data_IF_048091530086
#
_entry.id   IF_048091530086
#
_cell.length_a   1.000
_cell.length_b   1.000
_cell.length_c   1.000
_cell.angle_alpha   90.00
_cell.angle_beta   90.00
_cell.angle_gamma   90.00
#
_symmetry.space_group_name_H-M   'P 1'
#
loop_
_entity.id
_entity.type
_entity.pdbx_description
1 polymer ?
#
# COMPACT_ATOMS: atom_id res chain seq x y z
N UNK A 1 9.91 13.83 -36.07
CA UNK A 1 8.81 13.17 -35.37
C UNK A 1 8.25 14.28 -34.69
N UNK A 2 7.11 14.87 -35.23
CA UNK A 2 5.98 16.06 -34.48
C UNK A 2 5.63 14.82 -33.18
N UNK A 3 6.41 16.07 -32.19
CA UNK A 3 5.51 15.75 -30.88
C UNK A 3 4.35 15.94 -30.54
N UNK A 4 3.72 15.00 -30.88
CA UNK A 4 2.08 14.85 -30.62
C UNK A 4 1.83 14.94 -29.21
N UNK A 5 1.86 16.21 -28.00
CA UNK A 5 1.18 16.26 -26.46
C UNK A 5 -0.13 16.47 -26.66
N UNK A 6 -0.84 15.47 -26.22
CA UNK A 6 -2.30 15.81 -26.08
C UNK A 6 -2.46 16.10 -24.75
N UNK A 7 -2.99 17.61 -24.16
CA UNK A 7 -3.34 17.96 -23.54
C UNK A 7 -4.74 18.51 -23.44
N UNK A 8 -5.36 18.37 -22.17
CA UNK A 8 -7.10 18.62 -22.37
C UNK A 8 -7.23 20.19 -22.21
N UNK A 9 -7.80 20.41 -23.22
CA UNK A 9 -8.55 21.77 -23.33
C UNK A 9 -8.58 22.69 -22.33
N UNK A 10 -9.47 22.05 -21.11
CA UNK A 10 -9.15 23.09 -19.68
C UNK A 10 -7.60 23.78 -19.32
N UNK A 11 -6.81 22.64 -19.24
CA UNK A 11 -5.32 22.67 -19.44
C UNK A 11 -4.56 23.91 -19.77
N UNK A 12 -4.81 23.72 -21.38
CA UNK A 12 -4.52 24.81 -22.81
C UNK A 12 -5.03 25.84 -22.06
N UNK A 13 -6.25 26.24 -21.80
CA UNK A 13 -7.26 27.53 -21.64
C UNK A 13 -6.36 28.38 -20.32
N UNK A 14 -5.77 27.53 -19.39
CA UNK A 14 -4.68 28.25 -18.23
C UNK A 14 -3.90 28.93 -18.83
N UNK A 15 -3.12 27.97 -19.90
CA UNK A 15 -1.66 28.53 -20.21
C UNK A 15 -2.01 29.61 -21.03
N UNK A 16 -3.32 29.89 -21.85
CA UNK A 16 -3.60 30.80 -22.45
C UNK A 16 -3.98 32.09 -21.94
N UNK A 17 -4.50 31.71 -20.50
CA UNK A 17 -4.70 32.86 -20.17
C UNK A 17 -3.63 33.50 -18.97
N UNK A 18 -2.18 32.82 -18.89
CA UNK A 18 -1.07 33.08 -18.34
C UNK A 18 -0.61 34.29 -19.67
N UNK A 19 -0.58 33.46 -20.51
CA UNK A 19 -0.29 34.19 -22.02
C UNK A 19 -0.75 35.23 -22.46
N UNK A 20 -1.73 35.67 -21.79
CA UNK A 20 -2.82 36.91 -22.41
C UNK A 20 -2.40 37.71 -21.11
N UNK A 21 -1.76 37.77 -19.95
CA UNK A 21 -1.15 38.72 -19.01
C UNK A 21 0.42 38.98 -18.91
N UNK A 22 1.28 38.23 -20.17
CA UNK A 22 2.17 38.37 -20.43
C UNK A 22 3.39 37.60 -20.01
N UNK A 23 2.71 36.18 -18.71
CA UNK A 23 3.88 35.22 -18.45
C UNK A 23 3.41 34.22 -18.67
N UNK A 24 4.79 33.58 -18.51
CA UNK A 24 5.12 31.92 -19.29
C UNK A 24 4.16 31.27 -18.51
N UNK A 25 3.80 30.19 -18.96
CA UNK A 25 3.49 28.82 -18.25
C UNK A 25 3.35 27.73 -19.10
N UNK A 26 4.18 26.71 -18.26
CA UNK A 26 4.72 25.58 -18.70
C UNK A 26 4.20 24.34 -17.99
N UNK A 27 3.48 23.56 -19.25
CA UNK A 27 2.99 22.22 -18.38
C UNK A 27 4.17 21.69 -18.17
N UNK A 28 4.51 20.55 -17.21
CA UNK A 28 5.63 20.46 -16.21
C UNK A 28 6.12 19.06 -15.87
N UNK A 29 6.85 17.99 -15.56
CA UNK A 29 6.75 16.78 -14.56
C UNK A 29 6.41 15.80 -15.24
N UNK A 30 5.33 15.08 -14.38
CA UNK A 30 5.00 13.55 -14.39
C UNK A 30 3.76 14.05 -15.54
N UNK A 31 3.29 14.80 -15.73
CA UNK A 31 1.62 15.33 -16.75
C UNK A 31 2.66 15.32 -18.22
N UNK A 32 4.06 15.82 -18.43
CA UNK A 32 4.46 15.63 -19.85
C UNK A 32 4.99 14.43 -19.99
N UNK A 33 5.63 13.54 -18.83
CA UNK A 33 6.39 12.16 -18.78
C UNK A 33 4.90 11.01 -19.67
N UNK A 34 3.85 11.72 -18.88
CA UNK A 34 2.69 10.36 -19.00
C UNK A 34 2.06 10.40 -20.24
N UNK A 35 1.90 11.87 -20.80
CA UNK A 35 1.38 11.92 -22.53
C UNK A 35 2.30 11.87 -23.39
N UNK A 36 3.59 11.90 -23.03
CA UNK A 36 4.72 11.01 -24.21
C UNK A 36 4.41 9.67 -23.79
N UNK A 37 4.12 9.15 -23.07
CA UNK A 37 3.89 7.52 -22.49
C UNK A 37 2.40 7.17 -23.59
N UNK A 38 1.33 8.05 -23.63
CA UNK A 38 0.46 8.04 -23.94
C UNK A 38 -0.60 7.34 -22.87
N UNK A 39 -0.12 7.81 -21.61
CA UNK A 39 -0.76 7.46 -20.67
C UNK A 39 -2.17 8.35 -19.93
N UNK A 40 -3.19 7.97 -19.63
CA UNK A 40 -4.04 9.17 -19.06
C UNK A 40 -3.80 9.75 -17.43
N UNK A 41 -3.93 11.28 -17.61
CA UNK A 41 -3.37 11.95 -16.19
C UNK A 41 -4.54 13.02 -15.73
N UNK A 42 -4.74 12.97 -14.81
CA UNK A 42 -5.66 13.98 -14.32
C UNK A 42 -5.13 14.83 -13.48
N UNK A 43 -3.82 15.11 -13.11
CA UNK A 43 -3.17 15.59 -11.96
C UNK A 43 -1.82 16.75 -13.18
N UNK A 44 -1.79 17.76 -13.15
CA UNK A 44 -1.08 18.54 -14.03
C UNK A 44 -0.63 19.73 -13.15
N UNK A 45 1.08 19.71 -13.22
CA UNK A 45 1.99 20.78 -12.90
C UNK A 45 2.24 21.93 -13.89
N UNK A 46 1.97 23.03 -13.93
CA UNK A 46 2.14 24.21 -14.58
C UNK A 46 3.19 25.12 -14.04
N UNK A 47 4.32 25.47 -14.35
CA UNK A 47 5.16 26.07 -13.98
C UNK A 47 4.76 27.50 -14.73
N UNK A 48 5.27 28.13 -13.84
CA UNK A 48 4.79 30.24 -14.71
C UNK A 48 5.89 30.87 -13.53
N UNK A 49 6.60 31.91 -14.60
CA UNK A 49 6.77 33.11 -13.55
C UNK A 49 5.94 33.79 -12.93
N UNK A 50 5.00 34.06 -13.40
CA UNK A 50 4.01 34.87 -12.17
C UNK A 50 4.24 34.13 -10.67
N UNK A 51 3.49 35.11 -10.02
CA UNK A 51 3.79 35.25 -8.87
C UNK A 51 2.40 34.81 -8.15
N UNK A 52 2.64 34.08 -6.67
CA UNK A 52 1.09 33.38 -6.13
C UNK A 52 -0.22 34.38 -6.23
N UNK A 53 0.28 35.67 -5.47
CA UNK A 53 -0.81 36.68 -5.36
C UNK A 53 -1.18 36.85 -7.02
N UNK A 54 -0.57 37.18 -7.94
CA UNK A 54 -0.84 37.12 -9.63
C UNK A 54 -1.89 36.13 -10.04
N UNK A 55 -1.67 34.94 -9.86
CA UNK A 55 -2.08 33.12 -10.28
C UNK A 55 -3.54 33.67 -9.21
N UNK A 56 -3.27 34.15 -7.96
CA UNK A 56 -4.89 34.00 -7.34
C UNK A 56 -5.81 34.70 -8.29
N UNK A 57 -5.52 36.36 -8.40
CA UNK A 57 -5.58 37.30 -8.71
C UNK A 57 -6.08 36.58 -10.08
N UNK A 58 -5.48 36.00 -11.28
CA UNK A 58 -5.88 35.23 -12.81
C UNK A 58 -7.34 34.30 -12.62
N UNK A 59 -6.73 33.41 -11.03
CA UNK A 59 -7.94 32.35 -11.16
C UNK A 59 -8.78 32.54 -9.74
N UNK A 60 -9.69 33.31 -9.78
CA UNK A 60 -9.90 33.50 -8.22
C UNK A 60 -10.73 32.25 -7.43
N UNK A 61 -10.52 31.03 -8.39
CA UNK A 61 -11.25 30.03 -7.54
C UNK A 61 -10.42 28.77 -6.91
N UNK A 62 -8.54 29.43 -7.80
CA UNK A 62 -7.63 28.68 -7.28
C UNK A 62 -7.59 28.87 -5.45
N UNK A 63 -6.92 27.68 -4.77
CA UNK A 63 -6.72 28.12 -3.35
C UNK A 63 -5.10 27.80 -2.81
N UNK A 64 -4.44 28.82 -2.39
CA UNK A 64 -3.29 27.94 -1.77
C UNK A 64 -2.82 26.86 -1.50
N UNK A 65 -1.63 26.05 -1.92
CA UNK A 65 -1.38 24.47 -1.37
C UNK A 65 -0.33 23.97 -1.16
N UNK A 66 0.15 23.07 -0.52
CA UNK A 66 1.09 22.60 -0.22
C UNK A 66 2.39 23.88 0.17
N UNK A 67 3.35 23.68 -0.10
CA UNK A 67 4.33 24.94 0.27
C UNK A 67 5.02 25.39 -1.33
N UNK A 68 5.27 26.85 -0.90
CA UNK A 68 6.42 26.79 -1.62
C UNK A 68 5.63 27.98 -2.71
N UNK A 69 4.54 28.50 -2.59
CA UNK A 69 3.46 29.10 -3.25
C UNK A 69 2.98 28.55 -4.14
N UNK A 70 2.87 27.28 -4.32
CA UNK A 70 1.91 26.58 -5.14
C UNK A 70 0.51 26.91 -4.77
N UNK A 71 -0.88 26.84 -5.84
CA UNK A 71 -1.71 27.30 -5.56
C UNK A 71 -2.31 26.32 -6.53
N UNK A 72 -3.64 25.49 -6.10
CA UNK A 72 -4.20 24.29 -6.21
C UNK A 72 -5.71 25.02 -7.19
N UNK A 73 -5.61 24.58 -8.52
CA UNK A 73 -7.40 25.09 -9.22
C UNK A 73 -7.68 23.58 -10.01
N UNK A 74 -9.06 23.11 -9.33
CA UNK A 74 -9.95 22.09 -10.02
C UNK A 74 -10.42 22.66 -10.92
N UNK A 75 -10.57 21.68 -12.00
CA UNK A 75 -11.04 22.31 -13.49
C UNK A 75 -11.54 21.46 -13.90
N UNK A 76 -12.62 20.58 -14.08
CA UNK A 76 -13.41 19.68 -15.20
C UNK A 76 -12.85 18.29 -14.31
N UNK A 77 -12.97 18.16 -13.16
CA UNK A 77 -12.25 17.13 -12.37
C UNK A 77 -10.78 17.17 -12.48
N UNK A 78 -9.99 17.81 -13.31
CA UNK A 78 -8.77 17.79 -13.43
C UNK A 78 -7.92 18.44 -11.99
N UNK A 79 -7.07 18.01 -11.55
CA UNK A 79 -6.55 19.05 -10.57
C UNK A 79 -4.80 19.56 -11.09
N UNK A 80 -5.33 20.57 -11.35
CA UNK A 80 -3.62 21.67 -11.69
C UNK A 80 -3.24 22.20 -10.38
N UNK A 81 -1.88 21.87 -10.27
CA UNK A 81 -1.23 22.65 -9.46
C UNK A 81 0.00 23.51 -10.00
N UNK A 82 -0.55 24.79 -9.86
CA UNK A 82 0.45 26.16 -10.63
C UNK A 82 1.67 26.47 -9.50
N UNK A 83 2.65 26.12 -10.01
CA UNK A 83 4.04 27.08 -9.51
C UNK A 83 4.86 27.79 -10.01
N UNK A 84 4.81 28.88 -9.10
CA UNK A 84 5.89 30.14 -9.34
C UNK A 84 7.25 29.37 -9.85
N UNK A 85 7.80 29.85 -10.58
CA UNK A 85 9.54 29.83 -10.83
C UNK A 85 10.19 30.47 -9.82
N UNK A 86 11.12 29.34 -9.37
CA UNK A 86 12.55 29.82 -8.01
C UNK A 86 13.86 30.51 -8.45
N UNK A 87 14.34 30.81 -7.52
CA UNK A 87 15.92 31.56 -8.19
C UNK A 87 16.94 31.05 -6.63
N UNK A 88 15.81 29.77 -6.14
CA UNK A 88 17.14 29.15 -5.39
C UNK A 88 17.72 28.09 -5.19
N UNK A 89 18.83 27.86 -4.63
CA UNK A 89 19.34 26.27 -4.69
C UNK A 89 18.56 25.72 -4.40
N UNK A 90 18.62 24.07 -5.49
CA UNK A 90 18.03 23.19 -5.22
C UNK A 90 17.92 22.35 -3.80
N UNK A 91 16.29 21.78 -3.66
CA UNK A 91 16.45 21.59 -2.17
C UNK A 91 14.98 21.53 -1.51
N UNK A 92 14.48 20.79 -0.55
CA UNK A 92 13.46 21.25 0.23
C UNK A 92 14.58 22.46 1.68
N UNK A 93 13.97 23.65 1.42
CA UNK A 93 14.60 24.73 2.15
C UNK A 93 12.92 25.48 2.92
N UNK A 94 13.10 25.50 4.02
CA UNK A 94 12.42 26.14 4.67
C UNK A 94 11.95 27.86 4.14
N UNK A 95 13.24 28.31 3.11
CA UNK A 95 13.26 30.04 2.67
C UNK A 95 13.76 29.82 0.92
N UNK A 96 12.43 30.46 0.36
CA UNK A 96 12.48 30.31 -1.07
C UNK A 96 12.62 31.49 -1.33
N UNK A 97 13.08 31.89 -2.83
CA UNK A 97 13.07 33.21 -3.28
C UNK A 97 12.48 32.67 -4.63
N UNK A 98 11.00 33.34 -5.16
CA UNK A 98 11.01 33.57 -6.65
C UNK A 98 11.64 33.71 -7.71
N UNK A 99 11.31 33.83 -9.14
CA UNK A 99 11.99 33.92 -9.99
C UNK A 99 12.77 32.91 -10.76
N UNK A 100 13.54 33.20 -11.76
CA UNK A 100 14.87 32.17 -12.45
C UNK A 100 13.80 31.75 -13.50
N UNK A 101 14.20 30.83 -14.16
CA UNK A 101 13.72 30.66 -15.58
C UNK A 101 12.98 29.00 -15.46
N UNK A 102 12.54 28.74 -16.86
CA UNK A 102 12.23 27.09 -17.00
C UNK A 102 13.39 26.19 -16.34
N UNK A 103 14.28 26.70 -16.87
CA UNK A 103 15.57 25.37 -17.10
C UNK A 103 16.08 25.46 -15.45
N UNK A 104 15.70 26.52 -14.75
CA UNK A 104 16.26 26.55 -13.46
C UNK A 104 15.39 25.46 -12.69
N UNK A 105 14.05 25.61 -13.00
CA UNK A 105 13.00 24.81 -12.44
C UNK A 105 13.09 23.63 -12.90
N UNK A 106 13.49 23.32 -14.01
CA UNK A 106 14.13 21.72 -14.56
C UNK A 106 14.45 21.38 -13.93
N UNK A 107 15.90 22.08 -13.47
CA UNK A 107 16.94 21.75 -12.82
C UNK A 107 17.01 21.17 -11.50
N UNK A 108 15.85 21.49 -10.75
CA UNK A 108 16.10 21.28 -9.52
C UNK A 108 14.80 19.81 -9.04
N UNK A 109 14.59 19.17 -10.48
CA UNK A 109 13.49 18.27 -10.40
C UNK A 109 14.59 17.05 -9.93
N UNK A 110 13.79 15.83 -9.98
CA UNK A 110 14.50 14.61 -9.38
C UNK A 110 15.40 13.62 -10.25
N UNK A 111 14.30 13.90 -11.52
CA UNK A 111 15.18 12.68 -12.69
C UNK A 111 14.40 13.36 -13.85
N UNK A 112 15.38 13.27 -14.68
CA UNK A 112 15.04 13.29 -16.09
C UNK A 112 14.13 13.22 -16.99
N UNK A 113 12.96 12.00 -16.44
CA UNK A 113 11.97 11.96 -17.22
C UNK A 113 10.82 12.39 -17.22
N UNK A 114 11.02 13.42 -15.59
CA UNK A 114 10.47 14.38 -15.12
C UNK A 114 10.51 16.11 -15.28
N UNK A 115 12.10 16.19 -16.23
CA UNK A 115 12.61 17.50 -15.89
C UNK A 115 12.30 17.96 -17.43
N UNK A 116 11.30 17.78 -17.89
CA UNK A 116 10.50 17.96 -19.32
C UNK A 116 9.80 19.48 -18.75
N UNK A 117 9.42 20.34 -19.87
CA UNK A 117 8.33 20.97 -20.25
C UNK A 117 7.77 21.49 -21.67
N UNK A 118 6.75 21.54 -21.34
CA UNK A 118 5.66 22.08 -22.53
C UNK A 118 5.01 23.46 -22.24
N UNK A 119 5.27 24.16 -23.45
CA UNK A 119 4.56 25.20 -23.80
C UNK A 119 3.17 24.94 -24.49
N UNK A 120 2.03 24.41 -24.31
CA UNK A 120 0.65 24.06 -25.33
C UNK A 120 0.17 25.25 -26.27
N UNK A 121 0.63 26.79 -25.65
CA UNK A 121 0.84 27.80 -26.43
C UNK A 121 0.75 28.03 -27.54
N UNK A 122 2.87 27.98 -27.34
CA UNK A 122 3.69 28.21 -28.10
C UNK A 122 3.93 27.04 -28.76
N UNK A 123 3.65 26.18 -28.87
CA UNK A 123 3.70 24.73 -28.87
C UNK A 123 5.80 24.34 -28.81
N UNK A 124 6.19 24.90 -27.62
CA UNK A 124 7.63 25.64 -26.89
C UNK A 124 7.91 23.70 -26.79
N UNK A 125 9.05 22.87 -26.86
CA UNK A 125 8.87 22.16 -25.87
C UNK A 125 10.29 22.13 -25.45
N UNK A 126 10.60 21.92 -24.04
CA UNK A 126 11.98 22.25 -23.19
C UNK A 126 12.39 21.20 -22.28
N UNK A 127 13.57 21.15 -22.93
CA UNK A 127 14.33 19.79 -22.60
C UNK A 127 15.74 19.44 -22.49
N UNK A 128 16.42 20.42 -21.09
CA UNK A 128 17.43 20.45 -21.21
C UNK A 128 18.20 19.31 -20.74
N UNK A 129 17.87 18.03 -20.00
CA UNK A 129 18.39 16.98 -19.29
C UNK A 129 17.97 15.55 -19.94
N UNK A 130 17.84 16.05 -21.25
CA UNK A 130 17.62 14.88 -22.20
C UNK A 130 16.43 13.49 -21.78
N UNK A 131 15.80 14.23 -20.77
CA UNK A 131 14.45 13.62 -20.60
C UNK A 131 13.39 12.61 -21.51
N UNK A 132 13.62 13.16 -22.86
CA UNK A 132 12.79 12.33 -24.17
C UNK A 132 13.98 11.58 -24.34
N UNK A 133 15.30 11.42 -24.27
CA UNK A 133 15.93 10.19 -24.79
C UNK A 133 15.68 9.07 -23.69
N UNK A 134 16.00 9.51 -22.25
CA UNK A 134 16.23 8.46 -20.82
C UNK A 134 14.38 7.99 -21.39
N UNK A 135 13.33 8.92 -21.37
CA UNK A 135 11.66 8.16 -21.54
C UNK A 135 12.18 7.17 -22.96
N UNK A 136 12.46 6.73 -23.93
CA UNK A 136 12.38 6.14 -24.68
C UNK A 136 13.49 4.90 -24.63
N UNK A 137 14.72 5.00 -23.84
CA UNK A 137 15.45 4.36 -23.17
C UNK A 137 14.67 3.37 -22.27
N UNK A 138 13.82 3.71 -22.13
CA UNK A 138 13.40 3.78 -20.36
C UNK A 138 13.97 3.27 -19.27
N UNK A 139 15.02 4.40 -19.05
CA UNK A 139 15.89 4.94 -17.83
C UNK A 139 15.37 5.81 -17.00
N UNK A 140 15.19 5.56 -15.09
CA UNK A 140 15.36 6.69 -14.56
C UNK A 140 16.76 7.25 -14.23
N UNK A 141 17.30 8.45 -14.42
CA UNK A 141 18.78 9.00 -13.87
C UNK A 141 17.98 10.97 -13.40
N UNK A 142 18.88 11.04 -12.90
CA UNK A 142 19.00 11.88 -11.58
C UNK A 142 19.03 13.17 -12.88
N UNK A 143 18.25 14.68 -12.45
CA UNK A 143 18.36 15.04 -13.47
C UNK A 143 19.54 16.14 -13.06
N UNK A 144 20.42 16.44 -14.45
CA UNK A 144 21.92 16.67 -14.40
C UNK A 144 23.02 16.34 -13.55
N UNK A 145 22.75 15.72 -12.49
CA UNK A 145 23.93 15.43 -11.18
C UNK A 145 23.23 14.80 -10.05
N UNK A 146 23.57 13.45 -9.96
CA UNK A 146 23.06 12.71 -8.93
C UNK A 146 23.31 13.46 -7.47
N UNK A 147 23.53 14.45 -7.41
CA UNK A 147 23.75 15.21 -6.34
C UNK A 147 21.93 15.85 -5.66
N UNK A 148 21.21 15.49 -6.77
CA UNK A 148 19.80 16.09 -6.40
C UNK A 148 19.13 14.81 -5.29
N UNK A 149 19.85 13.59 -5.40
CA UNK A 149 19.71 12.92 -3.92
C UNK A 149 19.64 13.08 -2.45
N UNK A 150 21.15 14.39 -2.68
CA UNK A 150 21.12 14.53 -1.13
C UNK A 150 20.12 16.20 -0.89
N UNK A 151 19.69 16.31 -1.58
CA UNK A 151 19.09 17.93 -1.42
C UNK A 151 17.57 17.36 -0.49
N UNK A 152 17.11 15.95 -1.14
CA UNK A 152 15.57 15.45 -0.55
C UNK A 152 16.04 14.02 -0.83
N UNK A 153 16.02 13.57 0.76
CA UNK A 153 16.71 11.98 0.83
C UNK A 153 15.31 11.17 0.17
N UNK A 154 14.43 11.56 0.53
CA UNK A 154 13.01 10.89 0.08
C UNK A 154 13.36 10.54 -1.65
N UNK A 155 14.20 11.53 -2.57
CA UNK A 155 14.25 11.23 -4.18
C UNK A 155 14.75 9.74 -4.13
N UNK A 156 15.62 9.41 -3.51
CA UNK A 156 16.17 8.04 -3.45
C UNK A 156 14.86 6.83 -3.19
N UNK A 157 13.45 6.93 -2.21
CA UNK A 157 12.35 6.10 -2.60
C UNK A 157 11.67 6.40 -3.69
N UNK A 158 11.82 7.53 -4.09
CA UNK A 158 10.67 8.16 -5.51
C UNK A 158 11.65 7.00 -7.05
N UNK A 159 13.06 6.86 -6.70
CA UNK A 159 13.50 6.42 -7.68
C UNK A 159 12.87 4.90 -7.78
N UNK A 160 12.33 4.50 -6.38
CA UNK A 160 12.18 2.93 -6.64
C UNK A 160 10.85 2.84 -6.89
N UNK A 161 9.90 3.93 -6.16
CA UNK A 161 8.77 4.29 -6.59
C UNK A 161 8.28 4.24 -8.35
N UNK A 162 9.08 5.08 -9.03
CA UNK A 162 9.25 5.03 -10.70
C UNK A 162 9.46 4.03 -11.29
N UNK A 163 10.29 3.42 -10.69
CA UNK A 163 10.63 1.76 -11.58
C UNK A 163 9.56 0.98 -11.35
N UNK A 164 9.00 1.17 -9.97
CA UNK A 164 7.57 0.23 -9.75
C UNK A 164 6.36 1.20 -10.55
N UNK A 165 6.59 1.92 -10.70
CA UNK A 165 5.12 2.31 -12.10
C UNK A 165 5.60 2.41 -13.03
N UNK A 166 6.54 2.35 -13.89
CA UNK A 166 6.99 2.25 -15.56
C UNK A 166 7.60 1.10 -16.20
N UNK A 167 8.16 0.21 -14.87
CA UNK A 167 9.24 -0.66 -15.16
C UNK A 167 10.29 -0.27 -15.96
N UNK A 168 10.87 0.56 -15.77
CA UNK A 168 12.21 1.57 -16.40
C UNK A 168 13.70 0.85 -15.42
N UNK A 169 14.91 0.70 -15.67
CA UNK A 169 15.74 0.22 -15.01
C UNK A 169 16.25 1.69 -14.33
N UNK A 170 17.39 1.82 -14.00
CA UNK A 170 18.00 2.51 -13.05
C UNK A 170 18.92 2.85 -13.20
N UNK A 171 19.86 3.80 -13.93
CA UNK A 171 20.77 4.28 -14.58
C UNK A 171 22.22 4.26 -13.29
N UNK A 172 23.32 3.69 -13.99
CA UNK A 172 24.29 3.07 -12.59
C UNK A 172 24.99 3.64 -11.55
N UNK A 173 25.33 5.44 -12.01
CA UNK A 173 24.97 6.49 -10.93
C UNK A 173 24.46 6.84 -10.15
N UNK A 174 22.94 6.79 -10.89
CA UNK A 174 21.80 7.32 -9.99
C UNK A 174 21.61 6.16 -8.68
N UNK A 175 21.71 4.90 -8.99
CA UNK A 175 21.71 3.50 -8.36
C UNK A 175 22.62 3.71 -7.12
N UNK A 176 24.23 3.77 -7.53
CA UNK A 176 25.03 4.47 -6.81
C UNK A 176 24.84 4.99 -5.65
N UNK A 177 24.40 6.18 -5.75
CA UNK A 177 23.93 7.52 -5.83
C UNK A 177 22.77 7.24 -4.39
N UNK A 178 21.60 6.37 -4.89
CA UNK A 178 20.86 5.61 -3.81
C UNK A 178 21.55 4.89 -2.98
N UNK A 179 22.53 4.20 -2.90
CA UNK A 179 23.15 3.49 -1.86
C UNK A 179 23.78 3.97 -0.95
N UNK A 180 24.66 5.03 -1.71
CA UNK A 180 25.87 6.32 -1.05
C UNK A 180 24.72 6.53 0.47
N UNK A 181 23.08 7.46 -0.46
CA UNK A 181 22.96 8.44 0.50
C UNK A 181 21.58 7.62 1.16
N UNK A 182 21.10 6.06 1.44
CA UNK A 182 20.43 5.67 2.28
C UNK A 182 20.37 5.86 4.14
N UNK A 183 21.41 6.58 4.32
CA UNK A 183 21.39 6.62 5.74
C UNK A 183 20.67 7.54 6.05
N UNK A 184 20.61 8.94 5.27
CA UNK A 184 20.10 9.70 5.07
C UNK A 184 18.24 10.02 5.10
N UNK A 185 18.21 8.88 4.27
CA UNK A 185 16.53 8.61 4.35
C UNK A 185 16.07 8.27 5.82
N UNK A 186 17.14 8.16 6.94
CA UNK A 186 16.41 8.48 8.71
C UNK A 186 16.06 9.79 9.05
N UNK A 187 16.79 10.77 8.27
CA UNK A 187 16.41 12.13 8.41
C UNK A 187 14.76 12.74 7.71
N UNK A 188 13.83 11.89 7.06
CA UNK A 188 12.67 11.71 6.60
C UNK A 188 11.73 11.51 7.63
N UNK A 189 10.21 12.31 8.01
CA UNK A 189 9.55 12.03 8.54
C UNK A 189 8.88 10.07 8.01
N UNK A 190 8.16 9.91 8.81
CA UNK A 190 7.52 8.60 9.10
C UNK A 190 6.43 8.40 7.52
N UNK A 191 5.85 9.50 7.71
CA UNK A 191 4.62 9.82 6.84
C UNK A 191 4.97 9.62 5.08
N UNK A 192 6.15 10.75 5.25
CA UNK A 192 6.42 10.87 4.09
C UNK A 192 7.30 9.44 3.18
N UNK A 193 7.77 8.78 4.01
CA UNK A 193 8.32 6.70 3.58
C UNK A 193 7.21 6.31 4.03
N UNK A 194 5.94 5.91 4.25
CA UNK A 194 4.52 5.62 4.14
C UNK A 194 4.05 6.16 2.93
N UNK A 195 3.94 7.02 3.07
CA UNK A 195 3.51 7.80 1.03
C UNK A 195 4.31 7.45 0.03
N UNK A 196 5.02 7.14 -0.17
CA UNK A 196 6.21 6.98 -0.94
C UNK A 196 6.16 5.47 -1.25
N UNK A 197 6.29 4.93 -0.06
CA UNK A 197 6.12 3.18 0.00
C UNK A 197 4.43 2.73 -0.22
N UNK A 198 3.72 3.39 -0.02
CA UNK A 198 2.44 2.80 -0.05
C UNK A 198 1.96 2.68 -2.16
N UNK A 199 2.72 4.07 -2.81
CA UNK A 199 2.59 4.26 -4.07
C UNK A 199 3.08 3.16 -4.67
N UNK A 200 4.96 3.01 -4.44
CA UNK A 200 5.44 1.97 -4.80
C UNK A 200 4.80 0.43 -4.91
N UNK A 201 4.34 0.25 -3.66
CA UNK A 201 3.67 -1.08 -3.48
C UNK A 201 2.41 -1.36 -3.83
N UNK A 202 1.77 -0.30 -4.37
CA UNK A 202 0.60 -0.33 -4.76
C UNK A 202 0.50 -0.22 -6.85
N UNK A 203 2.08 -0.17 -7.31
CA UNK A 203 2.31 -0.01 -8.38
C UNK A 203 2.00 -0.78 -9.42
N UNK A 204 2.42 -1.24 -10.73
CA UNK A 204 2.21 -2.06 -11.55
C UNK A 204 3.43 -3.03 -11.98
N UNK A 205 4.96 -3.16 -11.20
CA UNK A 205 6.18 -3.32 -11.01
C UNK A 205 6.36 -3.17 -9.58
N UNK A 206 5.87 -3.70 -8.82
CA UNK A 206 5.87 -3.48 -6.99
C UNK A 206 7.68 -4.38 -6.59
N UNK A 207 7.53 -5.35 -7.10
CA UNK A 207 8.58 -6.38 -6.80
C UNK A 207 9.80 -5.49 -7.37
N UNK A 208 9.94 -5.06 -8.63
CA UNK A 208 11.41 -4.00 -8.86
C UNK A 208 11.46 -3.31 -7.76
N UNK A 209 10.47 -2.02 -7.91
CA UNK A 209 10.82 -1.54 -6.72
C UNK A 209 11.14 -1.85 -5.61
N UNK A 210 10.92 -2.86 -5.15
CA UNK A 210 10.80 -3.34 -3.65
C UNK A 210 12.24 -4.11 -3.54
N UNK A 211 12.56 -4.77 -4.70
CA UNK A 211 13.99 -5.02 -4.80
C UNK A 211 15.59 -4.15 -5.08
N UNK A 212 14.76 -3.07 -5.70
CA UNK A 212 15.70 -1.35 -5.20
C UNK A 212 15.94 -1.39 -4.11
N UNK A 213 14.90 -1.22 -2.97
CA UNK A 213 15.16 -0.48 -1.93
C UNK A 213 16.27 -1.55 -0.93
N UNK A 214 15.48 -3.08 -1.41
CA UNK A 214 16.80 -4.06 -0.75
C UNK A 214 18.07 -3.87 -0.62
N UNK A 215 18.20 -3.99 -1.95
CA UNK A 215 20.20 -3.67 -2.91
C UNK A 215 20.77 -2.71 -2.75
N UNK A 216 19.95 -1.24 -2.48
CA UNK A 216 20.58 -0.15 -2.01
C UNK A 216 20.30 0.12 -0.54
N UNK A 217 20.23 -0.96 0.22
CA UNK A 217 19.80 -0.19 1.83
C UNK A 217 18.66 0.29 2.36
N UNK A 218 18.03 0.90 1.36
CA UNK A 218 17.07 1.71 1.71
C UNK A 218 16.25 0.98 3.04
N UNK A 219 15.69 0.24 2.43
CA UNK A 219 14.64 -1.18 3.17
C UNK A 219 15.71 -0.99 4.70
N UNK A 220 16.73 -1.11 4.70
CA UNK A 220 17.19 -0.73 6.41
C UNK A 220 16.66 0.85 6.66
N UNK A 221 15.85 1.93 6.59
CA UNK A 221 15.47 2.38 6.76
C UNK A 221 13.85 2.78 6.98
N UNK A 222 13.16 1.48 6.20
CA UNK A 222 12.01 1.63 5.70
C UNK A 222 11.17 0.76 6.69
N UNK A 223 11.64 -0.67 6.28
CA UNK A 223 11.28 -2.26 6.96
C UNK A 223 12.67 -2.65 7.65
N UNK A 224 13.04 -2.46 8.30
CA UNK A 224 14.29 -3.29 8.63
C UNK A 224 13.88 -4.92 8.89
N UNK A 225 13.09 -5.28 9.29
CA UNK A 225 12.42 -6.04 10.09
C UNK A 225 11.79 -7.17 8.40
N UNK A 226 12.12 -7.05 7.58
CA UNK A 226 12.09 -8.06 6.25
C UNK A 226 13.32 -8.20 5.83
N UNK A 227 14.42 -7.61 6.38
CA UNK A 227 15.58 -8.36 5.80
C UNK A 227 16.55 -9.41 6.79
N UNK A 228 15.64 -9.61 7.48
CA UNK A 228 16.16 -10.68 8.69
C UNK A 228 15.42 -12.00 8.16
N UNK A 229 14.43 -12.02 7.11
CA UNK A 229 14.19 -13.01 6.58
C UNK A 229 15.42 -13.17 5.06
N UNK A 230 16.08 -12.65 4.79
CA UNK A 230 17.22 -12.75 4.01
C UNK A 230 17.84 -13.59 3.70
N UNK A 231 18.21 -14.67 2.82
CA UNK A 231 18.77 -15.94 2.46
C UNK A 231 18.10 -17.21 3.55
N UNK A 232 17.18 -16.95 4.39
CA UNK A 232 16.59 -17.75 5.27
C UNK A 232 15.58 -18.71 4.29
N UNK A 233 15.81 -20.08 3.92
CA UNK A 233 15.55 -20.88 2.67
C UNK A 233 14.41 -21.58 3.85
N UNK A 234 12.92 -21.97 2.98
CA UNK A 234 12.15 -22.94 3.30
C UNK A 234 12.21 -23.99 2.90
N UNK A 235 11.74 -25.23 3.39
CA UNK A 235 12.06 -26.34 3.08
C UNK A 235 10.64 -26.60 2.24
N UNK A 236 10.82 -26.97 0.38
CA UNK A 236 9.78 -26.65 -0.05
C UNK A 236 8.94 -25.05 -0.95
N UNK A 237 10.32 -24.39 -0.69
CA UNK A 237 9.36 -23.36 -1.63
C UNK A 237 10.82 -22.77 -2.05
N UNK A 238 10.93 -22.53 -3.21
CA UNK A 238 11.56 -22.15 -4.29
C UNK A 238 12.46 -20.87 -3.62
N UNK A 239 12.43 -19.61 -3.25
CA UNK A 239 12.77 -18.29 -2.64
C UNK A 239 12.76 -18.24 -0.95
N UNK A 240 13.55 -17.55 -0.83
CA UNK A 240 13.79 -17.32 0.71
C UNK A 240 12.56 -16.79 1.45
N UNK A 241 12.41 -16.33 2.59
CA UNK A 241 11.24 -15.38 3.63
C UNK A 241 10.98 -14.08 3.01
N UNK A 242 12.56 -13.31 2.73
CA UNK A 242 12.49 -12.16 1.75
C UNK A 242 11.65 -11.98 0.97
N UNK A 243 12.63 -12.35 -0.31
CA UNK A 243 11.68 -12.84 -2.02
C UNK A 243 10.71 -13.35 -2.06
N UNK A 244 9.77 -14.52 -0.69
CA UNK A 244 8.39 -14.74 -0.83
C UNK A 244 7.55 -13.25 -0.52
N UNK A 245 7.75 -12.50 0.60
CA UNK A 245 6.88 -11.76 0.87
C UNK A 245 6.75 -10.71 -0.20
N UNK A 246 7.98 -10.25 -0.53
CA UNK A 246 8.36 -9.72 -1.97
C UNK A 246 7.37 -10.02 -3.26
N UNK A 247 7.37 -11.38 -3.08
CA UNK A 247 6.53 -11.82 -4.14
C UNK A 247 4.98 -12.21 -3.91
N UNK A 248 4.78 -12.00 -2.71
CA UNK A 248 3.47 -12.21 -1.81
C UNK A 248 2.92 -10.71 -2.58
N UNK A 249 3.52 -9.76 -2.10
CA UNK A 249 2.98 -7.97 -2.38
C UNK A 249 2.88 -8.09 -3.84
N UNK A 250 3.93 -8.64 -4.89
CA UNK A 250 3.28 -8.70 -6.18
C UNK A 250 2.30 -9.23 -6.58
N UNK A 251 1.55 -10.36 -6.31
CA UNK A 251 0.72 -11.40 -6.86
C UNK A 251 -0.60 -10.97 -6.68
N UNK A 252 -0.68 -10.49 -4.76
CA UNK A 252 -1.96 -10.27 -4.62
C UNK A 252 -3.04 -9.19 -5.55
N UNK A 253 -4.11 -8.94 -5.27
CA UNK A 253 -4.65 -8.24 -5.51
C UNK A 253 -4.34 -6.49 -5.60
N UNK A 254 -3.84 -5.78 -6.59
CA UNK A 254 -3.84 -4.21 -5.95
C UNK A 254 -4.73 -3.20 -5.32
N UNK A 255 -4.39 -3.37 -4.10
CA UNK A 255 -5.08 -2.65 -3.06
C UNK A 255 -3.91 -2.39 -1.73
N UNK A 256 -4.53 -1.42 -1.68
CA UNK A 256 -3.18 -0.80 -0.05
C UNK A 256 -2.80 -2.34 0.84
N UNK A 257 -4.14 -1.98 1.98
CA UNK A 257 -4.22 -3.29 2.71
C UNK A 257 -3.60 -4.92 1.98
N UNK A 258 -4.53 -4.84 1.28
CA UNK A 258 -3.89 -6.42 0.64
C UNK A 258 -2.36 -6.60 0.51
N UNK A 259 -1.89 -5.16 -0.20
CA UNK A 259 -0.44 -5.60 -0.56
C UNK A 259 0.66 -5.37 0.53
N UNK A 260 0.07 -4.63 1.54
CA UNK A 260 0.71 -4.29 2.96
C UNK A 260 0.56 -5.64 3.48
N UNK A 261 -0.56 -6.28 3.86
CA UNK A 261 -1.03 -7.94 4.19
C UNK A 261 0.15 -8.80 3.67
N UNK A 262 0.28 -8.88 2.27
CA UNK A 262 1.04 -9.83 2.15
C UNK A 262 2.48 -9.47 1.97
N UNK A 263 3.12 -8.07 2.16
CA UNK A 263 4.41 -7.73 1.88
C UNK A 263 4.66 -8.21 3.77
N UNK A 264 3.75 -8.32 4.93
CA UNK A 264 4.08 -8.43 6.11
C UNK A 264 3.61 -10.21 6.52
N UNK A 265 2.83 -10.40 5.90
CA UNK A 265 2.23 -11.55 6.69
C UNK A 265 3.15 -12.80 7.00
N UNK A 266 4.40 -12.76 6.80
CA UNK A 266 5.34 -13.70 6.86
C UNK A 266 6.65 -13.13 7.65
N UNK A 267 6.83 -11.58 8.01
CA UNK A 267 7.64 -11.30 8.43
C UNK A 267 8.74 -11.81 9.82
N UNK A 268 7.57 -12.67 10.43
CA UNK A 268 7.84 -12.81 12.43
C UNK A 268 8.58 -14.42 11.50
N UNK A 269 8.66 -14.80 10.57
CA UNK A 269 9.68 -16.05 10.40
C UNK A 269 11.17 -16.22 11.08
N UNK A 270 11.63 -15.07 10.59
CA UNK A 270 12.97 -15.35 11.41
C UNK A 270 12.98 -15.50 12.61
N UNK A 271 12.55 -14.63 13.36
CA UNK A 271 12.62 -14.67 14.82
C UNK A 271 11.90 -15.30 15.77
N UNK A 272 10.67 -16.99 15.04
CA UNK A 272 10.45 -18.36 15.41
C UNK A 272 11.34 -19.00 14.68
N UNK A 273 12.26 -19.39 13.90
CA UNK A 273 12.79 -20.11 13.17
C UNK A 273 13.46 -21.02 14.29
N UNK A 274 13.03 -22.51 13.78
CA UNK A 274 13.63 -23.15 14.59
C UNK A 274 13.95 -24.64 13.65
N UNK A 275 15.66 -25.04 14.06
CA UNK A 275 16.07 -26.27 13.05
C UNK A 275 15.81 -27.46 13.58
N UNK A 276 15.43 -27.98 12.67
CA UNK A 276 14.93 -29.50 12.95
C UNK A 276 15.27 -30.73 12.05
N UNK A 277 16.31 -31.71 12.17
CA UNK A 277 17.29 -32.35 11.40
C UNK A 277 17.12 -31.75 9.79
N UNK A 278 18.04 -30.10 10.32
CA UNK A 278 18.45 -29.83 9.11
C UNK A 278 17.47 -28.72 8.13
N UNK A 279 16.12 -29.12 8.77
CA UNK A 279 15.05 -28.44 7.82
C UNK A 279 14.51 -26.85 8.92
N UNK A 280 14.53 -25.86 8.60
CA UNK A 280 14.20 -24.78 9.31
C UNK A 280 12.27 -25.11 9.25
N UNK A 281 11.86 -24.60 10.68
CA UNK A 281 10.52 -25.09 10.52
C UNK A 281 10.43 -23.40 11.60
N UNK A 282 9.00 -23.16 11.24
CA UNK A 282 8.36 -21.64 11.68
C UNK A 282 7.13 -21.54 12.16
N UNK A 283 7.22 -22.36 14.09
CA UNK A 283 6.14 -22.49 14.62
C UNK A 283 5.71 -21.03 14.98
N UNK A 284 4.05 -21.27 14.91
CA UNK A 284 3.47 -19.66 15.47
C UNK A 284 3.77 -18.54 14.52
N UNK A 285 4.42 -18.71 13.20
CA UNK A 285 5.41 -17.52 13.15
C UNK A 285 4.12 -16.44 12.74
N UNK A 286 2.45 -17.11 12.18
CA UNK A 286 1.63 -15.71 12.23
C UNK A 286 1.39 -14.66 13.25
N UNK A 287 2.01 -15.30 14.79
CA UNK A 287 1.55 -14.41 15.64
C UNK A 287 2.78 -13.62 15.87
N UNK A 288 3.83 -14.09 15.51
CA UNK A 288 4.78 -13.11 15.54
C UNK A 288 5.12 -12.38 14.46
N UNK A 289 4.31 -12.58 13.28
CA UNK A 289 4.45 -11.86 12.09
C UNK A 289 3.15 -10.83 12.86
N UNK A 290 2.45 -11.06 13.25
CA UNK A 290 1.14 -10.13 13.85
C UNK A 290 1.91 -9.38 14.61
N UNK A 291 2.67 -9.43 15.57
CA UNK A 291 3.44 -8.45 16.73
C UNK A 291 3.98 -7.52 15.79
N UNK A 292 5.00 -7.87 15.18
CA UNK A 292 5.89 -7.58 14.32
C UNK A 292 5.13 -6.52 13.35
N UNK A 293 4.27 -6.70 12.56
CA UNK A 293 3.35 -6.20 11.24
C UNK A 293 2.42 -4.66 12.56
N UNK A 294 2.03 -5.17 13.63
CA UNK A 294 1.72 -3.93 14.10
C UNK A 294 2.72 -2.61 14.97
N UNK A 295 4.40 -3.21 15.29
CA UNK A 295 5.26 -2.38 15.43
C UNK A 295 5.12 -1.42 14.45
N UNK A 296 5.44 -2.15 12.96
CA UNK A 296 5.63 -1.69 11.71
C UNK A 296 4.90 -0.54 11.31
N UNK A 297 3.21 -0.85 11.14
CA UNK A 297 2.44 0.23 10.78
C UNK A 297 2.31 0.96 11.95
N UNK A 298 2.84 1.08 13.16
CA UNK A 298 2.61 1.96 13.80
C UNK A 298 3.98 3.10 14.24
N UNK A 299 5.29 2.61 13.36
CA UNK A 299 6.10 3.25 12.79
C UNK A 299 5.95 3.54 12.07
N UNK A 300 5.13 3.21 10.94
CA UNK A 300 4.72 4.34 9.67
C UNK A 300 3.79 5.13 9.67
N UNK A 301 3.26 5.25 10.94
CA UNK A 301 2.10 6.18 11.03
C UNK A 301 1.18 5.63 10.78
N UNK A 302 0.62 4.93 9.69
CA UNK A 302 -0.56 4.11 9.44
C UNK A 302 -1.97 4.46 9.94
N UNK A 303 -2.99 4.81 9.59
CA UNK A 303 -4.19 5.17 10.15
C UNK A 303 -4.79 3.61 10.91
N UNK A 304 -5.53 3.82 12.43
CA UNK A 304 -6.46 2.32 12.48
C UNK A 304 -6.85 1.93 11.78
N UNK A 305 -7.84 2.35 10.82
CA UNK A 305 -8.47 1.83 9.96
C UNK A 305 -7.70 0.85 9.08
N UNK A 306 -6.68 1.39 8.38
CA UNK A 306 -5.73 0.68 7.42
C UNK A 306 -5.25 -0.47 8.42
N UNK A 307 -4.54 -0.20 9.32
CA UNK A 307 -3.75 -1.04 10.07
C UNK A 307 -4.45 -2.41 11.09
N UNK A 308 -5.91 -1.80 11.21
CA UNK A 308 -6.85 -2.94 11.52
C UNK A 308 -6.88 -4.27 10.68
N UNK A 309 -7.11 -3.75 9.28
CA UNK A 309 -8.07 -4.37 8.52
C UNK A 309 -6.38 -5.33 8.33
N UNK A 310 -4.86 -5.31 7.80
CA UNK A 310 -3.85 -5.47 7.78
C UNK A 310 -3.83 -6.62 9.00
N UNK A 311 -4.09 -6.07 10.00
CA UNK A 311 -3.64 -7.59 11.36
C UNK A 311 -4.65 -8.47 10.81
N UNK A 312 -5.94 -7.95 10.95
CA UNK A 312 -6.59 -9.04 10.96
C UNK A 312 -6.44 -10.28 9.90
N UNK A 313 -5.73 -9.74 8.66
CA UNK A 313 -5.57 -10.51 7.24
C UNK A 313 -4.55 -11.48 7.69
N UNK A 314 -3.20 -10.63 8.51
CA UNK A 314 -1.75 -11.59 9.04
C UNK A 314 -2.39 -12.99 10.24
N UNK A 315 -2.86 -12.17 10.89
CA UNK A 315 -3.87 -12.97 11.91
C UNK A 315 -4.17 -14.35 11.36
N UNK A 316 -4.99 -14.20 10.69
CA UNK A 316 -5.74 -15.21 9.77
C UNK A 316 -5.49 -15.86 8.61
N UNK A 317 -4.12 -15.54 7.98
CA UNK A 317 -4.13 -16.29 6.58
C UNK A 317 -3.10 -17.55 6.60
N UNK A 318 -3.18 -18.08 7.71
CA UNK A 318 -2.71 -19.65 7.74
C UNK A 318 -3.98 -20.60 8.06
N UNK A 319 -4.87 -20.25 7.34
CA UNK A 319 -6.16 -21.37 7.26
C UNK A 319 -6.33 -22.62 6.75
N UNK A 320 -6.20 -23.72 7.02
CA UNK A 320 -6.76 -24.83 6.66
C UNK A 320 -7.70 -24.98 5.68
N UNK A 321 -7.88 -25.66 4.23
CA UNK A 321 -9.24 -26.15 3.29
C UNK A 321 -9.23 -27.03 2.40
N UNK A 322 -9.66 -27.96 2.89
CA UNK A 322 -9.81 -29.04 1.95
C UNK A 322 -10.78 -29.84 1.47
N UNK A 323 -11.04 -30.78 0.27
CA UNK A 323 -12.49 -30.84 -0.25
C UNK A 323 -13.22 -31.54 0.47
N UNK A 324 -12.90 -31.94 1.71
CA UNK A 324 -14.05 -32.92 3.05
C UNK A 324 -14.04 -32.13 3.69
N UNK A 325 -13.25 -30.78 3.87
CA UNK A 325 -13.70 -29.62 4.93
C UNK A 325 -15.25 -29.22 4.96
N UNK A 326 -15.92 -29.66 6.08
CA UNK A 326 -17.58 -29.47 6.36
C UNK A 326 -17.49 -27.74 6.29
N UNK A 327 -18.68 -27.73 6.10
CA UNK A 327 -19.11 -26.09 5.83
C UNK A 327 -19.04 -25.59 7.61
N UNK A 328 -19.16 -26.12 8.69
CA UNK A 328 -18.90 -25.50 10.00
C UNK A 328 -17.46 -24.41 9.54
N UNK A 329 -16.29 -24.71 9.05
CA UNK A 329 -14.94 -24.09 9.00
C UNK A 329 -15.32 -23.24 8.30
N UNK A 330 -16.13 -23.08 7.02
CA UNK A 330 -16.12 -21.86 6.71
C UNK A 330 -16.94 -20.58 7.63
N UNK A 331 -18.45 -20.98 8.21
CA UNK A 331 -18.72 -20.66 9.55
C UNK A 331 -17.99 -20.46 10.05
N UNK A 332 -16.87 -20.85 10.84
CA UNK A 332 -16.11 -20.25 11.70
C UNK A 332 -15.29 -19.80 11.08
N UNK A 333 -14.65 -19.40 9.86
CA UNK A 333 -13.91 -18.64 9.42
C UNK A 333 -14.41 -17.24 8.74
N UNK A 334 -15.77 -17.55 8.85
CA UNK A 334 -16.77 -15.88 8.06
C UNK A 334 -16.94 -15.35 9.61
N UNK A 335 -17.37 -16.19 10.60
CA UNK A 335 -17.85 -15.51 11.91
C UNK A 335 -16.49 -14.63 12.55
N UNK A 336 -15.25 -15.17 12.31
CA UNK A 336 -13.70 -14.69 12.96
C UNK A 336 -13.55 -13.71 12.03
N UNK A 337 -13.60 -13.61 10.79
CA UNK A 337 -12.77 -12.27 9.77
C UNK A 337 -13.98 -11.12 9.39
N UNK A 338 -15.06 -11.86 9.78
CA UNK A 338 -16.34 -11.34 8.75
C UNK A 338 -16.23 -11.18 7.29
N UNK A 339 -17.44 -11.15 6.79
CA UNK A 339 -17.91 -11.28 5.17
C UNK A 339 -17.32 -9.86 4.89
N UNK A 340 -17.11 -8.66 5.28
CA UNK A 340 -16.43 -7.83 4.99
C UNK A 340 -14.57 -8.20 4.66
N UNK A 341 -14.49 -8.84 5.05
CA UNK A 341 -12.92 -9.33 4.92
C UNK A 341 -12.32 -10.75 4.43
N UNK A 342 -13.89 -11.94 4.25
CA UNK A 342 -13.07 -13.21 3.84
C UNK A 342 -12.87 -13.08 2.10
N UNK A 343 -13.11 -12.49 1.68
CA UNK A 343 -12.72 -12.38 -0.23
C UNK A 343 -11.22 -11.73 0.10
N UNK A 344 -11.06 -10.71 0.64
CA UNK A 344 -9.66 -9.98 0.83
C UNK A 344 -8.67 -11.16 1.62
N UNK A 345 -9.08 -12.22 2.47
CA UNK A 345 -8.51 -13.18 3.06
C UNK A 345 -7.85 -14.09 1.92
N UNK A 346 -9.00 -14.60 0.92
CA UNK A 346 -8.80 -15.79 0.17
C UNK A 346 -7.82 -15.22 -1.21
N UNK A 347 -8.15 -13.71 -1.32
CA UNK A 347 -7.02 -12.78 -2.00
C UNK A 347 -5.24 -12.84 -1.39
N UNK A 348 -5.15 -13.08 -0.43
CA UNK A 348 -4.19 -13.14 0.07
C UNK A 348 -3.88 -14.35 0.00
N UNK A 349 -4.44 -15.51 0.83
CA UNK A 349 -4.32 -16.99 0.41
C UNK A 349 -3.76 -17.09 -1.29
N UNK A 350 -4.58 -16.60 -2.35
CA UNK A 350 -3.99 -16.87 -3.75
C UNK A 350 -2.99 -16.45 -3.90
N UNK A 351 -2.06 -15.11 -3.24
CA UNK A 351 -0.87 -14.64 -3.45
C UNK A 351 0.24 -15.31 -3.01
N UNK A 352 -0.13 -15.92 -1.44
CA UNK A 352 1.26 -16.78 -0.73
C UNK A 352 1.17 -18.20 -1.21
N UNK A 353 -0.27 -18.59 -2.13
CA UNK A 353 0.19 -19.72 -2.67
C UNK A 353 1.48 -19.68 -4.08
N UNK A 354 0.96 -18.45 -4.66
CA UNK A 354 1.80 -18.33 -6.07
C UNK A 354 3.10 -17.42 -5.71
N UNK A 355 3.47 -16.80 -4.44
CA UNK A 355 4.87 -16.66 -4.01
C UNK A 355 5.30 -18.25 -3.45
N UNK A 356 4.35 -19.06 -3.10
CA UNK A 356 5.53 -20.57 -2.49
C UNK A 356 5.66 -21.13 -3.93
N UNK A 357 5.73 -20.55 -5.25
CA UNK A 357 5.96 -21.25 -6.73
C UNK A 357 4.96 -22.67 -7.07
N UNK A 358 3.45 -22.36 -7.01
CA UNK A 358 2.34 -23.23 -7.34
C UNK A 358 1.86 -22.04 -9.02
N UNK A 359 1.75 -22.78 -9.65
CA UNK A 359 1.52 -22.40 -10.79
C UNK A 359 -0.24 -22.26 -11.17
N UNK A 360 -1.50 -22.52 -10.22
CA UNK A 360 -2.09 -22.60 -9.73
C UNK A 360 -2.67 -21.51 -8.57
N UNK A 361 -3.22 -20.30 -8.20
CA UNK A 361 -3.21 -19.80 -7.47
C UNK A 361 -5.01 -20.04 -6.40
N UNK A 362 -5.68 -21.09 -7.33
CA UNK A 362 -6.75 -21.85 -6.83
C UNK A 362 -6.74 -23.33 -6.39
N UNK A 363 -6.22 -23.81 -5.78
CA UNK A 363 -6.25 -25.36 -5.52
C UNK A 363 -7.86 -25.83 -4.86
N UNK A 364 -7.97 -27.43 -5.37
CA UNK A 364 -9.37 -27.99 -4.65
C UNK A 364 -9.87 -27.39 -3.29
N UNK A 365 -8.90 -26.99 -2.31
CA UNK A 365 -9.57 -26.84 -1.23
C UNK A 365 -10.28 -25.20 -0.89
N UNK A 366 -9.74 -24.33 -1.98
CA UNK A 366 -9.77 -23.46 -2.29
C UNK A 366 -11.45 -22.95 -3.21
N UNK A 367 -11.67 -23.63 -3.93
CA UNK A 367 -12.80 -24.14 -4.54
C UNK A 367 -13.88 -24.93 -3.37
N UNK A 368 -13.63 -25.58 -3.05
CA UNK A 368 -14.48 -26.08 -2.12
C UNK A 368 -15.17 -24.69 -1.33
N UNK A 369 -13.93 -23.97 -0.45
CA UNK A 369 -14.35 -23.22 0.07
C UNK A 369 -15.22 -22.06 -0.35
N UNK A 370 -14.86 -21.58 -1.43
CA UNK A 370 -15.51 -20.49 -2.58
C UNK A 370 -17.33 -21.47 -2.58
N UNK A 371 -17.24 -22.47 -2.99
CA UNK A 371 -18.65 -23.13 -3.04
C UNK A 371 -19.06 -23.03 -1.64
N UNK A 372 -19.11 -23.43 -0.63
CA UNK A 372 -19.44 -23.13 0.82
C UNK A 372 -19.72 -22.05 1.15
N UNK A 373 -18.96 -20.84 0.85
CA UNK A 373 -19.29 -19.27 1.19
C UNK A 373 -20.54 -18.63 0.01
N UNK A 374 -20.52 -19.09 -1.30
CA UNK A 374 -21.89 -19.53 -1.49
C UNK A 374 -23.37 -19.82 -0.97
N UNK A 375 -22.83 -21.34 -0.47
CA UNK A 375 -23.76 -21.74 0.43
C UNK A 375 -24.15 -20.67 1.73
N UNK A 376 -23.37 -20.96 2.48
CA UNK A 376 -23.77 -19.83 3.32
C UNK A 376 -24.24 -18.69 3.40
N UNK A 377 -24.07 -17.56 1.93
CA UNK A 377 -24.88 -16.72 1.58
C UNK A 377 -26.72 -17.03 1.30
N UNK A 378 -26.73 -18.20 0.68
CA UNK A 378 -28.18 -18.87 0.22
C UNK A 378 -28.58 -19.25 1.12
N UNK A 379 -28.25 -20.02 2.86
CA UNK A 379 -28.73 -20.40 3.91
C UNK A 379 -29.17 -19.10 4.45
N UNK A 380 -28.45 -18.08 5.19
CA UNK A 380 -27.98 -17.21 5.66
C UNK A 380 -27.35 -17.45 7.30
N UNK A 381 -26.49 -18.68 7.13
CA UNK A 381 -26.07 -19.59 8.01
C UNK A 381 -24.81 -18.97 8.77
N UNK A 382 -24.02 -17.71 8.68
CA UNK A 382 -22.96 -16.78 9.01
C UNK A 382 -23.67 -16.10 10.52
N UNK A 383 -23.64 -16.90 11.54
CA UNK A 383 -23.88 -16.60 13.10
C UNK A 383 -22.72 -15.80 13.58
N UNK A 384 -22.77 -14.59 14.17
CA UNK A 384 -22.69 -13.91 15.48
C UNK A 384 -23.00 -14.03 16.31
N UNK A 385 -22.31 -13.94 17.82
CA UNK A 385 -22.99 -13.81 19.22
C UNK A 385 -24.36 -12.83 18.90
N UNK A 386 -24.76 -11.98 18.18
CA UNK A 386 -25.72 -11.28 18.24
C UNK A 386 -27.10 -11.84 17.61
N UNK A 387 -26.86 -13.02 16.61
CA UNK A 387 -27.41 -13.95 15.83
C UNK A 387 -27.94 -14.78 16.74
N UNK A 388 -27.65 -15.32 17.63
CA UNK A 388 -27.52 -16.34 19.32
C UNK A 388 -28.98 -15.99 19.47
N UNK A 389 -29.99 -17.08 19.38
CA UNK A 389 -31.33 -16.48 20.19
C UNK A 389 -31.18 -16.76 21.83
N UNK A 390 -30.55 -16.32 22.22
CA UNK A 390 -30.13 -16.08 23.64
C UNK A 390 -28.97 -14.80 24.00
N UNK A 391 -29.15 -13.94 24.67
CA UNK A 391 -28.32 -12.86 25.33
C UNK A 391 -27.81 -13.05 26.45
N UNK A 392 -26.72 -12.10 26.49
CA UNK A 392 -25.81 -12.25 28.13
C UNK A 392 -27.26 -12.04 29.41
N UNK A 393 -27.76 -11.30 28.76
CA UNK A 393 -28.67 -10.97 29.50
C UNK A 393 -29.58 -12.13 30.15
N UNK A 394 -30.06 -12.73 29.35
CA UNK A 394 -31.15 -14.08 29.40
C UNK A 394 -30.03 -14.97 30.47
N UNK A 395 -28.72 -15.48 29.90
CA UNK A 395 -27.32 -16.17 30.71
C UNK A 395 -27.58 -15.65 32.25
N UNK A 396 -27.38 -14.42 32.36
CA UNK A 396 -27.67 -13.84 33.75
C UNK A 396 -28.60 -14.35 34.29
N UNK A 397 -29.84 -14.04 33.78
CA UNK A 397 -31.28 -14.06 34.69
C UNK A 397 -31.90 -15.22 35.23
N UNK A 398 -31.42 -16.36 34.52
CA UNK A 398 -31.94 -17.61 33.87
C UNK A 398 -30.66 -18.62 34.54
N UNK A 399 -29.41 -18.14 34.60
CA UNK A 399 -28.63 -18.98 35.48
C UNK A 399 -28.03 -18.81 36.41
N UNK A 400 -28.48 -17.64 36.80
CA UNK A 400 -27.93 -16.43 38.12
C UNK A 400 -26.39 -15.89 38.32
N UNK A 401 -25.85 -16.27 37.17
CA UNK A 401 -24.83 -15.85 37.18
C UNK A 401 -24.39 -14.29 37.13
N UNK A 402 -23.23 -13.90 38.00
CA UNK A 402 -22.68 -12.44 37.72
C UNK A 402 -21.90 -12.00 36.47
N UNK A 403 -22.72 -10.27 36.24
CA UNK A 403 -22.31 -10.26 34.89
C UNK A 403 -20.44 -9.92 34.81
N UNK A 404 -20.32 -10.29 33.91
CA UNK A 404 -18.44 -10.55 33.97
C UNK A 404 -18.17 -11.71 32.71
N UNK A 405 -16.80 -11.30 32.54
CA UNK A 405 -15.84 -11.96 31.65
C UNK A 405 -16.45 -13.50 31.22
N UNK A 406 -17.25 -14.32 31.84
CA UNK A 406 -17.63 -15.83 31.84
C UNK A 406 -18.87 -15.43 30.94
N UNK A 407 -19.73 -14.43 30.84
CA UNK A 407 -21.02 -14.02 30.19
C UNK A 407 -20.72 -14.11 28.31
N UNK A 408 -19.34 -13.84 28.52
CA UNK A 408 -18.58 -13.44 26.89
C UNK A 408 -17.78 -14.79 26.88
N UNK A 409 -17.65 -15.68 27.29
CA UNK A 409 -17.06 -16.61 27.08
C UNK A 409 -17.78 -17.63 26.90
N UNK A 410 -19.17 -17.81 27.62
CA UNK A 410 -20.37 -18.48 27.58
C UNK A 410 -21.07 -18.15 25.80
N UNK A 411 -21.00 -16.89 26.02
CA UNK A 411 -21.73 -16.53 24.52
C UNK A 411 -20.88 -17.28 23.18
N UNK A 412 -19.41 -17.09 23.50
CA UNK A 412 -18.56 -17.53 22.48
C UNK A 412 -18.56 -19.19 22.71
N UNK A 413 -18.59 -19.73 23.64
CA UNK A 413 -18.93 -21.13 23.18
C UNK A 413 -20.46 -22.00 22.62
N UNK A 414 -21.43 -21.06 22.71
CA UNK A 414 -22.79 -21.24 22.28
C UNK A 414 -22.55 -20.94 20.89
N UNK A 415 -21.80 -19.92 20.38
CA UNK A 415 -21.90 -19.56 19.23
C UNK A 415 -20.89 -20.70 18.48
N UNK A 416 -19.36 -21.02 19.17
CA UNK A 416 -19.29 -22.37 18.16
C UNK A 416 -20.07 -23.63 18.17
N UNK A 417 -20.56 -23.54 19.43
CA UNK A 417 -21.69 -24.40 18.85
C UNK A 417 -22.92 -24.74 18.16
N UNK A 418 -23.11 -23.26 17.74
CA UNK A 418 -23.99 -23.27 16.58
C UNK A 418 -23.65 -22.96 15.33
N UNK A 419 -22.21 -22.85 14.98
CA UNK A 419 -20.99 -22.86 14.37
C UNK A 419 -21.15 -23.77 13.77
N UNK A 420 -20.91 -24.70 14.68
CA UNK A 420 -20.83 -26.69 13.98
C UNK A 420 -22.69 -27.39 13.58
N UNK A 421 -23.35 -26.55 14.64
CA UNK A 421 -24.75 -26.89 14.08
C UNK A 421 -26.18 -25.83 14.27
N UNK A 422 -26.60 -25.39 13.39
CA UNK A 422 -27.11 -24.38 12.79
C UNK A 422 -28.71 -24.83 13.81
N UNK A 423 -28.74 -25.96 14.33
CA UNK A 423 -30.08 -26.37 14.31
C UNK A 423 -30.25 -26.32 15.80
N UNK A 424 -28.89 -25.85 16.68
CA UNK A 424 -28.63 -25.63 18.01
C UNK A 424 -29.32 -24.29 18.27
N UNK A 425 -29.78 -23.26 17.21
CA UNK A 425 -30.41 -21.86 17.79
C UNK A 425 -30.77 -21.24 18.01
N UNK A 426 -31.46 -22.39 19.37
CA UNK A 426 -32.80 -22.40 20.22
C UNK A 426 -32.82 -21.53 21.66
N UNK A 427 -33.68 -21.05 22.17
CA UNK A 427 -33.19 -19.87 23.39
C UNK A 427 -33.09 -21.13 24.68
N UNK A 428 -33.93 -22.41 24.49
CA UNK A 428 -34.08 -23.29 25.74
C UNK A 428 -32.52 -24.17 25.34
N UNK A 429 -32.20 -24.51 23.98
CA UNK A 429 -31.21 -25.45 23.70
C UNK A 429 -30.02 -25.04 24.14
N UNK A 430 -30.03 -23.39 24.01
CA UNK A 430 -28.40 -23.11 24.18
C UNK A 430 -28.66 -22.78 25.93
N UNK A 431 -29.99 -22.46 26.50
CA UNK A 431 -29.63 -22.41 27.93
C UNK A 431 -29.04 -24.02 28.86
N UNK A 432 -29.72 -24.84 28.19
CA UNK A 432 -29.49 -26.40 28.75
C UNK A 432 -27.91 -26.46 28.30
N UNK A 433 -27.02 -26.27 27.23
CA UNK A 433 -25.70 -26.66 26.98
C UNK A 433 -25.07 -25.59 27.69
N UNK A 434 -25.11 -23.99 28.15
CA UNK A 434 -24.71 -23.40 29.05
C UNK A 434 -24.81 -23.43 30.28
N UNK A 435 -26.05 -24.20 30.51
CA UNK A 435 -26.37 -25.11 31.90
C UNK A 435 -24.97 -26.01 32.46
N UNK A 436 -24.92 -26.97 31.37
CA UNK A 436 -24.35 -28.09 31.23
C UNK A 436 -22.82 -27.52 31.06
N UNK A 437 -21.98 -26.68 30.99
CA UNK A 437 -20.87 -26.23 31.17
C UNK A 437 -20.20 -25.37 32.08
N UNK A 438 -21.46 -25.24 33.06
CA UNK A 438 -21.28 -24.58 34.42
C UNK A 438 -21.35 -25.49 35.79
N UNK A 439 -21.68 -26.51 35.25
CA UNK A 439 -22.53 -27.73 36.07
C UNK A 439 -20.88 -28.69 35.99
N UNK A 440 -20.27 -28.89 34.41
CA UNK A 440 -19.29 -29.79 34.00
C UNK A 440 -17.50 -29.28 34.91
N UNK A 441 -17.67 -28.25 35.06
CA UNK A 441 -16.03 -28.06 36.30
C UNK A 441 -15.08 -27.71 35.20
N UNK A 442 -15.25 -26.77 34.07
CA UNK A 442 -14.71 -26.53 33.09
C UNK A 442 -13.68 -24.82 33.54
N UNK A 443 -13.89 -24.70 35.50
CA UNK A 443 -14.01 -23.48 35.47
C UNK A 443 -12.76 -23.79 36.62
N UNK A 444 -12.07 -23.89 36.47
CA UNK A 444 -10.09 -23.59 36.63
C UNK A 444 -9.64 -23.30 35.47
N UNK A 445 -8.94 -22.14 35.06
CA UNK A 445 -8.35 -21.13 35.37
C UNK A 445 -8.41 -19.77 34.60
#
# INVERSE_FOLDING_TARGET
MELSIKIPAAVKEICHKFKARGYQAYIVGGAIRDALLERENLDYDIATDALPEEILSLFPRAVPYGNFGTVLLLVEDIKVEITPFRNDAPGRKPHYSFGGTILTDLARRDFTINSMAYDPVTFEFVDPFEGLQDLKARVIRCTGNTRRIWEDPLRAMRAARFQAQLGFTIEPSTLYALKSHAPLLATISRERIRDELLKLITSDHPFDGLVTLVVTGLMKHIIPELLEGMGMEHYNKPNDVLEHNLLACMYVKNSPHLRLAALLHDVGKARCAVEKEGILEFPGHHIKSLEMAESILKNLRFDNSTAKKVLLLIENHMFFYAPDTPLSEARRLVSKVGWENIYDLIELRKADRLASGFEKAVGPGLEKLLSDLEELKKEKSDYQIKDLDISGKDLIEELGIRPGPIVGKLLNLLLERVLEDPSLNRRETLLEIARKYLEGGDLCE
#
